data_IF_998558596441
#
_entry.id   IF_998558596441
#
_cell.length_a   1.000
_cell.length_b   1.000
_cell.length_c   1.000
_cell.angle_alpha   90.00
_cell.angle_beta   90.00
_cell.angle_gamma   90.00
#
_symmetry.space_group_name_H-M   'P 1'
#
loop_
_entity.id
_entity.type
_entity.pdbx_description
1 polymer ?
#
# COMPACT_ATOMS: atom_id res chain seq x y z
N UNK A 1 5.05 43.80 -3.67
CA UNK A 1 4.03 43.03 -3.71
C UNK A 1 4.47 42.17 -4.61
N UNK A 2 5.46 41.14 -4.12
CA UNK A 2 5.91 40.02 -4.48
C UNK A 2 4.60 38.72 -4.34
N UNK A 3 4.07 38.09 -5.78
CA UNK A 3 3.40 37.22 -5.61
C UNK A 3 3.59 35.96 -4.76
N UNK A 4 2.77 36.01 -3.33
CA UNK A 4 3.34 34.61 -3.09
C UNK A 4 2.18 33.51 -3.57
N UNK A 5 2.68 32.48 -4.29
CA UNK A 5 2.87 31.66 -5.28
C UNK A 5 2.43 30.67 -4.44
N UNK A 6 1.24 30.07 -3.95
CA UNK A 6 0.87 29.29 -2.91
C UNK A 6 1.84 27.98 -3.45
N UNK A 7 3.09 27.72 -2.46
CA UNK A 7 4.32 26.96 -2.72
C UNK A 7 4.03 25.08 -2.92
N UNK A 8 3.32 25.23 -4.06
CA UNK A 8 2.23 23.83 -4.43
C UNK A 8 3.40 23.77 -5.68
N UNK A 9 3.66 22.67 -6.36
CA UNK A 9 4.21 22.68 -7.41
C UNK A 9 3.21 22.94 -8.28
N UNK A 10 3.96 23.01 -9.67
CA UNK A 10 3.13 23.56 -11.07
C UNK A 10 2.76 22.55 -11.43
N UNK A 11 3.41 21.05 -11.19
CA UNK A 11 3.11 19.65 -11.80
C UNK A 11 2.55 19.09 -10.42
N UNK A 12 1.29 18.29 -10.82
CA UNK A 12 0.67 17.31 -9.81
C UNK A 12 0.55 15.93 -10.02
N UNK A 13 0.72 15.38 -8.98
CA UNK A 13 0.21 13.86 -9.12
C UNK A 13 -1.04 13.41 -9.22
N UNK A 14 -1.90 14.17 -9.79
CA UNK A 14 -3.59 14.36 -9.12
C UNK A 14 -4.04 13.08 -8.64
N UNK A 15 -4.05 12.47 -9.83
CA UNK A 15 -4.14 10.79 -9.56
C UNK A 15 -3.50 9.84 -8.27
N UNK A 16 -2.50 9.93 -8.39
CA UNK A 16 -1.91 9.33 -6.81
C UNK A 16 -2.62 10.13 -5.65
N UNK A 17 -2.38 11.28 -5.63
CA UNK A 17 -2.89 12.46 -4.91
C UNK A 17 -4.26 11.52 -4.53
N UNK A 18 -5.17 12.18 -5.05
CA UNK A 18 -6.78 11.62 -5.09
C UNK A 18 -6.76 10.12 -4.23
N UNK A 19 -5.99 9.09 -5.02
CA UNK A 19 -6.02 7.54 -4.75
C UNK A 19 -5.47 7.07 -2.90
N UNK A 20 -4.65 8.05 -2.71
CA UNK A 20 -3.75 7.86 -1.59
C UNK A 20 -4.97 8.10 -0.62
N UNK A 21 -5.80 9.12 -0.77
CA UNK A 21 -6.88 9.63 0.18
C UNK A 21 -8.00 8.81 0.54
N UNK A 22 -8.02 7.69 -0.16
CA UNK A 22 -9.49 6.32 0.14
C UNK A 22 -8.20 5.05 0.62
N UNK A 23 -7.11 5.23 0.78
CA UNK A 23 -6.92 4.03 1.19
C UNK A 23 -5.20 4.47 2.20
N UNK A 24 -5.23 3.51 3.12
CA UNK A 24 -3.91 3.77 4.11
C UNK A 24 -2.89 4.27 4.05
N UNK A 25 -2.31 5.69 4.70
CA UNK A 25 -1.86 6.31 4.27
C UNK A 25 -0.15 6.04 4.52
N UNK A 26 0.71 5.24 3.84
CA UNK A 26 1.81 5.08 3.70
C UNK A 26 2.89 6.97 3.51
N UNK A 27 3.53 7.19 4.79
CA UNK A 27 4.11 8.63 4.75
C UNK A 27 5.40 8.69 3.76
N UNK A 28 6.16 7.01 3.33
CA UNK A 28 7.36 7.27 2.58
C UNK A 28 6.74 7.53 0.89
N UNK A 29 5.59 7.15 0.79
CA UNK A 29 5.03 7.27 -0.58
C UNK A 29 4.56 8.46 -0.42
N UNK A 30 3.86 9.12 0.36
CA UNK A 30 3.73 10.91 0.38
C UNK A 30 4.68 11.34 -0.12
N UNK A 31 6.01 11.40 0.92
CA UNK A 31 7.15 12.17 0.34
C UNK A 31 7.88 11.57 -0.80
N UNK A 32 7.97 10.15 -1.35
CA UNK A 32 8.34 10.08 -2.54
C UNK A 32 7.49 10.88 -3.95
N UNK A 33 5.83 10.71 -3.87
CA UNK A 33 4.95 11.69 -4.59
C UNK A 33 5.41 13.22 -4.43
N UNK A 34 5.86 13.89 -3.38
CA UNK A 34 6.13 15.31 -3.61
C UNK A 34 7.81 15.20 -3.74
N UNK A 35 8.69 14.81 -3.97
CA UNK A 35 9.85 14.32 -4.35
C UNK A 35 9.79 14.55 -5.79
N UNK A 36 8.75 13.96 -6.84
CA UNK A 36 8.72 13.26 -8.48
C UNK A 36 8.13 14.76 -8.86
N UNK A 37 7.08 15.59 -7.65
CA UNK A 37 6.81 16.81 -8.17
C UNK A 37 7.89 17.90 -8.27
N UNK A 38 8.53 18.26 -6.71
CA UNK A 38 9.31 18.64 -7.00
C UNK A 38 10.75 18.60 -8.22
N UNK A 39 10.69 17.48 -8.32
CA UNK A 39 12.03 17.40 -9.09
C UNK A 39 11.89 17.91 -10.53
N UNK A 40 10.16 17.75 -11.47
CA UNK A 40 10.19 18.47 -12.51
C UNK A 40 10.27 20.29 -12.68
N UNK A 41 10.56 20.62 -11.75
CA UNK A 41 10.68 22.04 -11.15
C UNK A 41 12.03 22.23 -11.61
N UNK A 42 12.77 21.61 -10.65
CA UNK A 42 14.16 21.99 -10.01
C UNK A 42 15.50 20.86 -11.15
N UNK A 43 14.74 19.35 -11.00
CA UNK A 43 15.80 18.64 -11.58
C UNK A 43 15.48 18.01 -12.52
N UNK A 44 14.65 18.11 -13.65
CA UNK A 44 13.67 16.77 -14.06
C UNK A 44 13.98 15.61 -14.29
N UNK A 45 15.45 15.59 -14.98
CA UNK A 45 16.38 14.37 -14.58
C UNK A 45 16.03 13.38 -13.91
N UNK A 46 15.80 13.51 -12.29
CA UNK A 46 15.33 12.96 -11.03
C UNK A 46 14.11 12.44 -11.39
N UNK A 47 12.95 12.86 -12.15
CA UNK A 47 11.56 12.41 -12.24
C UNK A 47 11.76 10.84 -12.69
N UNK A 48 12.59 10.73 -13.55
CA UNK A 48 13.32 9.19 -14.16
C UNK A 48 13.30 8.30 -12.79
N UNK A 49 14.00 8.51 -12.47
CA UNK A 49 14.78 7.85 -11.58
C UNK A 49 13.59 7.51 -10.14
N UNK A 50 12.70 8.78 -9.61
CA UNK A 50 12.58 8.53 -8.52
C UNK A 50 10.40 8.36 -8.98
N UNK A 51 10.28 7.98 -10.68
CA UNK A 51 8.95 7.78 -11.43
C UNK A 51 9.20 6.20 -11.00
N UNK A 52 10.47 5.70 -11.35
CA UNK A 52 10.52 3.81 -11.11
C UNK A 52 10.74 3.81 -10.10
N UNK A 53 11.15 4.21 -8.97
CA UNK A 53 11.19 4.12 -7.10
C UNK A 53 9.74 4.05 -6.57
N UNK A 54 9.46 5.03 -6.90
CA UNK A 54 7.61 5.42 -6.92
C UNK A 54 6.76 4.20 -7.59
N UNK A 55 6.81 3.42 -8.21
CA UNK A 55 5.77 2.19 -8.62
C UNK A 55 6.54 1.08 -8.35
N UNK A 56 8.15 0.80 -7.86
CA UNK A 56 8.61 -0.05 -7.19
C UNK A 56 8.05 -0.17 -5.78
N UNK A 57 7.59 0.81 -4.89
CA UNK A 57 7.43 1.10 -3.87
C UNK A 57 6.30 1.04 -3.22
N UNK A 58 5.11 1.62 -4.46
CA UNK A 58 3.89 0.92 -4.22
C UNK A 58 3.62 -0.41 -4.76
N UNK A 59 3.70 -1.22 -5.94
CA UNK A 59 4.02 -2.63 -5.91
C UNK A 59 4.16 -3.62 -4.86
N UNK A 60 5.32 -2.83 -4.22
CA UNK A 60 6.01 -4.01 -2.28
C UNK A 60 5.14 -3.97 -1.95
N UNK A 61 4.89 -2.06 -1.46
CA UNK A 61 3.38 -2.31 0.21
C UNK A 61 2.14 -2.80 -0.77
N UNK A 62 1.74 -3.00 -1.89
CA UNK A 62 0.19 -3.72 -1.87
C UNK A 62 0.91 -5.19 -1.92
N UNK A 63 1.32 -5.77 -2.59
CA UNK A 63 1.92 -7.16 -2.23
C UNK A 63 2.44 -7.64 -0.72
N UNK A 64 2.91 -6.80 0.13
CA UNK A 64 2.80 -6.99 1.64
C UNK A 64 1.62 -6.86 1.83
N UNK A 65 0.79 -5.94 1.75
CA UNK A 65 -0.23 -5.47 2.75
C UNK A 65 -1.67 -6.95 2.29
N UNK A 66 -1.33 -7.42 1.35
CA UNK A 66 -2.37 -8.98 0.47
C UNK A 66 -1.27 -10.36 1.02
N UNK A 67 0.08 -10.44 2.13
CA UNK A 67 0.78 -11.66 2.26
C UNK A 67 1.39 -11.95 1.78
N UNK A 68 1.97 -11.50 0.14
CA UNK A 68 2.33 -12.06 -0.93
C UNK A 68 3.56 -11.18 -1.03
N UNK A 69 4.72 -10.93 -0.31
CA UNK A 69 5.79 -10.24 -0.20
C UNK A 69 6.72 -10.46 -1.23
N UNK A 70 7.31 -9.48 -1.59
CA UNK A 70 8.06 -9.41 -3.04
C UNK A 70 9.48 -9.86 -2.83
N UNK A 71 9.60 -10.17 -4.04
CA UNK A 71 11.11 -11.01 -3.33
C UNK A 71 12.13 -9.66 -4.55
N UNK A 72 13.40 -8.78 -2.99
CA UNK A 72 14.36 -8.26 -3.79
C UNK A 72 14.69 -7.68 -4.70
N UNK A 73 15.17 -9.61 -5.05
CA UNK A 73 15.82 -9.84 -6.59
C UNK A 73 14.43 -9.26 -8.16
N UNK A 74 13.23 -8.92 -8.04
CA UNK A 74 12.61 -8.13 -8.62
C UNK A 74 12.77 -7.43 -9.37
N UNK A 75 12.62 -7.25 -10.65
CA UNK A 75 12.38 -5.96 -11.59
C UNK A 75 11.32 -5.38 -11.08
N UNK A 76 10.81 -3.96 -11.36
CA UNK A 76 9.60 -3.09 -11.39
C UNK A 76 8.92 -3.71 -12.45
N UNK A 77 9.04 -4.45 -13.65
CA UNK A 77 8.34 -5.35 -14.46
C UNK A 77 7.66 -6.24 -14.26
N UNK A 78 8.41 -6.89 -13.34
CA UNK A 78 7.69 -8.55 -12.70
C UNK A 78 6.94 -7.60 -11.38
N UNK A 79 7.13 -7.23 -10.29
CA UNK A 79 6.56 -6.23 -9.58
C UNK A 79 5.15 -5.79 -9.83
N UNK A 80 4.96 -5.31 -11.10
CA UNK A 80 3.36 -4.97 -11.55
C UNK A 80 2.72 -6.07 -12.18
N UNK A 81 3.62 -6.90 -12.82
CA UNK A 81 2.82 -7.99 -13.01
C UNK A 81 2.23 -8.93 -11.72
N UNK A 82 3.25 -9.30 -10.92
CA UNK A 82 2.91 -10.18 -9.90
C UNK A 82 1.84 -9.38 -9.22
N UNK A 83 1.57 -8.12 -8.75
CA UNK A 83 0.95 -6.85 -8.49
C UNK A 83 -0.47 -7.20 -8.89
N UNK A 84 -0.29 -6.58 -10.05
CA UNK A 84 -1.81 -6.89 -11.15
C UNK A 84 -2.50 -8.66 -11.13
N UNK A 85 -1.40 -9.39 -11.14
CA UNK A 85 -1.93 -11.06 -11.68
C UNK A 85 -2.90 -11.13 -10.22
N UNK A 86 -2.36 -10.78 -8.83
CA UNK A 86 -3.43 -10.87 -7.70
C UNK A 86 -4.85 -10.49 -7.59
N UNK A 87 -5.94 -9.46 -8.59
CA UNK A 87 -6.30 -8.66 -8.56
C UNK A 87 -7.49 -9.23 -9.14
N UNK A 88 -8.85 -9.33 -9.33
CA UNK A 88 -9.63 -9.22 -10.13
C UNK A 88 -10.30 -7.87 -10.70
N UNK A 89 -9.99 -7.89 -11.98
CA UNK A 89 -9.67 -5.94 -12.62
C UNK A 89 -11.42 -6.12 -13.17
N UNK A 90 -12.28 -6.72 -12.80
CA UNK A 90 -13.66 -7.32 -13.51
C UNK A 90 -14.66 -7.45 -12.16
N UNK A 91 -15.90 -6.55 -12.68
CA UNK A 91 -17.17 -6.67 -11.52
C UNK A 91 -17.58 -8.81 -11.81
N UNK A 92 -17.78 -9.11 -10.84
CA UNK A 92 -18.40 -10.53 -10.62
C UNK A 92 -19.38 -10.84 -11.74
N UNK A 93 -20.10 -9.54 -11.72
CA UNK A 93 -21.98 -9.69 -12.24
C UNK A 93 -21.52 -8.92 -13.99
N UNK A 94 -20.58 -8.77 -14.34
CA UNK A 94 -20.21 -8.54 -16.09
C UNK A 94 -20.53 -8.89 -16.71
N UNK A 95 -21.83 -8.20 -17.63
CA UNK A 95 -22.29 -9.36 -18.66
C UNK A 95 -22.22 -10.21 -19.58
N UNK A 96 -20.88 -9.43 -20.02
CA UNK A 96 -19.95 -10.23 -20.66
C UNK A 96 -18.35 -10.92 -20.77
N UNK A 97 -18.29 -11.63 -19.07
CA UNK A 97 -17.25 -11.51 -18.94
C UNK A 97 -15.68 -11.62 -19.39
N UNK A 98 -15.96 -12.52 -20.81
CA UNK A 98 -14.71 -12.87 -21.68
C UNK A 98 -14.47 -11.91 -22.00
N UNK A 99 -14.97 -10.79 -23.00
CA UNK A 99 -14.62 -9.79 -24.33
C UNK A 99 -13.91 -8.42 -22.93
N UNK A 100 -14.77 -8.73 -21.43
CA UNK A 100 -14.46 -7.27 -20.75
C UNK A 100 -12.66 -8.05 -19.97
N UNK A 101 -12.77 -9.34 -20.08
CA UNK A 101 -11.45 -9.39 -19.37
C UNK A 101 -10.06 -9.52 -20.77
N UNK A 102 -10.64 -9.57 -21.68
CA UNK A 102 -9.26 -9.41 -22.69
C UNK A 102 -9.15 -8.09 -23.05
N UNK A 103 -10.15 -7.18 -22.81
CA UNK A 103 -9.75 -5.81 -23.03
C UNK A 103 -8.84 -5.32 -21.52
N UNK A 104 -9.51 -5.60 -20.11
CA UNK A 104 -9.01 -5.34 -19.26
C UNK A 104 -7.42 -6.17 -19.41
N UNK A 105 -7.27 -7.29 -19.65
CA UNK A 105 -5.95 -7.71 -19.66
C UNK A 105 -4.88 -6.79 -20.68
N UNK A 106 -5.36 -6.31 -21.97
CA UNK A 106 -5.01 -5.81 -23.00
C UNK A 106 -4.26 -4.31 -22.45
N UNK A 107 -5.36 -3.57 -21.30
CA UNK A 107 -4.85 -2.66 -21.07
C UNK A 107 -4.07 -2.54 -19.96
N UNK A 108 -3.78 -3.87 -19.02
CA UNK A 108 -2.67 -4.04 -18.21
C UNK A 108 -1.42 -4.49 -19.20
N UNK A 109 -1.29 -5.55 -19.77
CA UNK A 109 -0.20 -5.15 -21.07
C UNK A 109 0.77 -4.19 -21.36
N UNK A 110 -0.64 -2.84 -21.74
CA UNK A 110 0.05 -1.67 -22.57
C UNK A 110 0.62 -0.93 -20.77
N UNK A 111 0.18 -1.05 -19.53
CA UNK A 111 1.02 -0.24 -18.64
C UNK A 111 2.05 -0.98 -18.18
N UNK A 112 2.17 -2.34 -18.38
CA UNK A 112 3.56 -2.69 -18.13
C UNK A 112 4.51 -2.95 -19.09
N UNK A 113 3.99 -2.44 -20.48
CA UNK A 113 5.18 -2.02 -21.57
C UNK A 113 5.51 -0.21 -20.99
N UNK A 114 4.68 0.16 -20.70
CA UNK A 114 4.71 1.48 -19.82
C UNK A 114 5.63 1.90 -19.30
N UNK A 115 5.68 0.93 -17.89
CA UNK A 115 6.77 0.48 -16.80
C UNK A 115 8.12 0.04 -17.71
N UNK A 116 7.84 -0.89 -18.57
CA UNK A 116 9.48 -1.37 -19.47
C UNK A 116 9.99 -0.06 -19.92
N UNK A 117 9.04 0.78 -20.60
CA UNK A 117 10.03 2.08 -21.59
C UNK A 117 10.36 2.98 -19.97
N UNK A 118 9.74 3.31 -18.81
CA UNK A 118 10.63 4.00 -17.67
C UNK A 118 11.18 4.11 -17.43
N UNK A 119 11.94 2.21 -17.79
CA UNK A 119 13.31 1.70 -17.05
C UNK A 119 14.23 1.59 -17.78
N UNK A 120 14.04 1.69 -19.11
CA UNK A 120 14.24 2.00 -20.14
C UNK A 120 14.98 3.85 -20.18
N UNK A 121 13.94 4.44 -19.87
CA UNK A 121 14.22 5.94 -20.08
C UNK A 121 15.34 6.26 -18.83
N UNK A 122 14.69 5.30 -17.76
CA UNK A 122 16.16 5.64 -16.47
C UNK A 122 17.56 4.87 -16.34
N UNK A 123 17.75 3.94 -17.24
CA UNK A 123 18.33 3.70 -17.08
C UNK A 123 19.29 4.33 -18.18
N UNK A 124 18.70 5.12 -19.43
CA UNK A 124 19.38 6.10 -20.40
C UNK A 124 19.93 6.95 -20.14
N UNK A 125 18.68 7.70 -18.78
CA UNK A 125 18.50 9.16 -18.73
C UNK A 125 18.74 9.78 -17.36
N UNK A 126 18.39 8.41 -16.56
CA UNK A 126 18.49 9.27 -15.10
C UNK A 126 19.31 9.28 -14.55
N UNK A 127 19.10 10.74 -13.34
CA UNK A 127 20.67 11.09 -12.97
C UNK A 127 21.89 10.04 -11.99
N UNK A 128 20.62 8.63 -11.02
CA UNK A 128 20.95 8.20 -10.34
C UNK A 128 21.90 6.80 -10.98
N UNK A 129 21.55 6.57 -12.75
CA UNK A 129 21.89 5.72 -13.23
C UNK A 129 23.47 5.33 -13.87
N UNK A 130 23.83 4.57 -13.10
CA UNK A 130 25.45 4.56 -13.55
C UNK A 130 26.22 5.42 -13.89
N UNK A 131 26.66 6.35 -13.51
CA UNK A 131 27.62 7.19 -13.41
C UNK A 131 27.88 7.70 -14.96
N UNK A 132 26.86 8.43 -15.64
CA UNK A 132 26.90 9.33 -16.89
C UNK A 132 28.01 10.70 -16.91
N UNK A 133 28.32 10.21 -18.61
CA UNK A 133 29.28 11.49 -18.43
C UNK A 133 28.66 12.45 -18.45
N UNK A 134 29.09 13.97 -18.04
CA UNK A 134 28.58 14.90 -17.79
C UNK A 134 28.34 15.84 -18.69
N UNK A 135 28.67 15.24 -20.09
CA UNK A 135 28.25 16.35 -21.69
C UNK A 135 27.12 15.05 -22.37
N UNK A 136 26.70 13.86 -21.79
CA UNK A 136 25.73 13.34 -22.30
C UNK A 136 24.53 14.02 -22.76
N UNK A 137 23.87 13.79 -24.01
CA UNK A 137 22.29 14.23 -23.45
C UNK A 137 21.49 14.17 -23.23
N UNK A 138 20.89 15.26 -22.41
CA UNK A 138 19.37 15.32 -21.59
C UNK A 138 18.75 14.98 -22.67
N UNK A 139 17.36 14.39 -21.91
CA UNK A 139 15.69 14.81 -22.08
C UNK A 139 15.42 16.01 -21.43
N UNK A 140 14.69 16.06 -22.31
CA UNK A 140 13.82 17.93 -21.75
C UNK A 140 12.68 18.01 -20.58
N UNK A 141 11.94 19.09 -20.09
CA UNK A 141 11.40 18.99 -19.25
C UNK A 141 9.73 17.68 -19.61
N UNK A 142 9.80 17.93 -21.30
CA UNK A 142 8.39 17.14 -21.69
C UNK A 142 8.66 15.75 -21.82
N UNK A 143 9.67 15.00 -21.99
CA UNK A 143 10.05 13.61 -21.60
C UNK A 143 9.62 13.30 -20.27
N UNK A 144 10.39 14.11 -19.50
CA UNK A 144 10.23 13.75 -17.90
C UNK A 144 8.99 14.35 -17.18
N UNK A 145 7.54 14.98 -17.77
CA UNK A 145 7.13 15.05 -17.76
C UNK A 145 5.89 14.14 -18.09
N UNK A 146 5.98 13.35 -19.10
CA UNK A 146 5.56 12.50 -19.44
C UNK A 146 5.49 11.11 -18.46
N UNK A 147 7.16 10.94 -18.13
CA UNK A 147 7.10 9.60 -17.27
C UNK A 147 6.80 9.63 -15.90
N UNK A 148 6.83 11.44 -15.13
CA UNK A 148 5.68 11.08 -14.29
C UNK A 148 4.44 11.19 -14.50
N UNK A 149 3.78 11.40 -15.72
CA UNK A 149 1.83 11.34 -15.43
C UNK A 149 2.27 10.28 -15.70
N UNK A 150 3.01 8.82 -16.49
CA UNK A 150 2.82 7.57 -16.60
C UNK A 150 2.83 7.43 -15.50
N UNK A 151 3.46 7.55 -14.54
CA UNK A 151 3.70 7.04 -12.89
C UNK A 151 2.36 7.08 -12.16
N UNK A 152 2.03 8.94 -12.39
CA UNK A 152 0.90 9.01 -11.23
C UNK A 152 -0.19 8.00 -11.74
N UNK A 153 -0.85 7.98 -13.45
CA UNK A 153 -1.43 6.73 -13.80
C UNK A 153 -1.49 5.05 -13.10
N UNK A 154 -0.08 4.65 -12.93
CA UNK A 154 0.06 3.73 -12.54
C UNK A 154 -0.23 3.40 -10.98
N UNK A 155 0.68 4.62 -10.51
CA UNK A 155 0.56 4.34 -8.80
C UNK A 155 -1.31 4.65 -8.67
N UNK A 156 -1.94 5.39 -9.38
CA UNK A 156 -3.44 5.86 -8.66
C UNK A 156 -4.20 4.46 -9.30
N UNK A 157 -4.10 3.55 -10.45
CA UNK A 157 -4.45 2.86 -10.13
C UNK A 157 -4.39 1.87 -9.56
N UNK A 158 -3.14 1.42 -9.05
CA UNK A 158 -2.75 0.30 -8.07
C UNK A 158 -3.08 0.44 -6.78
N UNK A 159 -3.34 1.64 -5.90
CA UNK A 159 -3.89 2.27 -4.92
C UNK A 159 -5.45 2.12 -4.88
N UNK A 160 -6.05 2.15 -6.07
CA UNK A 160 -7.78 1.50 -6.35
C UNK A 160 -7.68 0.23 -6.23
N UNK A 161 -7.18 -0.33 -6.81
CA UNK A 161 -7.13 -2.25 -6.50
C UNK A 161 -6.56 -2.64 -5.38
N UNK A 162 -5.78 -1.70 -4.92
CA UNK A 162 -5.59 -2.23 -3.66
C UNK A 162 -6.49 -2.34 -2.54
N UNK A 163 -7.14 -0.95 -2.59
CA UNK A 163 -8.42 -0.82 -1.91
C UNK A 163 -9.12 -1.33 -2.02
N UNK A 164 -9.58 -2.13 -2.82
CA UNK A 164 -10.97 -2.95 -3.33
C UNK A 164 -10.28 -4.31 -3.06
N UNK A 165 -8.88 -4.49 -2.75
CA UNK A 165 -8.38 -5.82 -2.38
C UNK A 165 -8.30 -6.48 -0.81
N UNK A 166 -7.99 -5.17 0.03
CA UNK A 166 -8.34 -5.23 1.55
C UNK A 166 -9.57 -5.36 1.90
N UNK A 167 -10.79 -4.41 1.32
CA UNK A 167 -12.14 -4.93 1.38
C UNK A 167 -12.24 -6.75 1.29
N UNK A 168 -11.53 -6.92 0.33
CA UNK A 168 -11.82 -8.45 0.49
C UNK A 168 -11.02 -9.45 1.24
N UNK A 169 -9.60 -9.22 1.72
CA UNK A 169 -8.56 -9.39 2.71
C UNK A 169 -8.43 -8.57 3.61
N UNK A 170 -9.21 -8.16 4.35
CA UNK A 170 -8.64 -7.23 5.91
C UNK A 170 -7.81 -8.82 6.66
N UNK A 171 -6.44 -7.39 7.09
CA UNK A 171 -5.99 -7.65 8.09
C UNK A 171 -4.53 -8.88 7.67
N UNK A 172 -4.16 -8.40 5.90
CA UNK A 172 -3.64 -9.69 5.34
C UNK A 172 -2.21 -9.12 6.07
N UNK A 173 -1.98 -8.04 6.38
CA UNK A 173 -0.94 -6.93 6.57
C UNK A 173 -0.89 -6.54 8.26
N UNK A 174 -0.49 -6.90 9.19
CA UNK A 174 -0.47 -6.95 10.69
C UNK A 174 0.69 -6.06 11.04
N UNK A 175 0.83 -4.65 11.72
CA UNK A 175 1.58 -4.26 11.83
C UNK A 175 1.59 -4.49 13.82
N UNK A 176 2.47 -4.70 14.56
CA UNK A 176 2.98 -5.12 15.79
C UNK A 176 2.34 -4.32 16.53
N UNK A 177 2.50 -3.04 16.58
CA UNK A 177 2.38 -1.56 16.84
C UNK A 177 0.83 -1.32 16.63
N UNK A 178 -0.14 -2.11 15.98
CA UNK A 178 -1.89 -1.42 15.72
C UNK A 178 -2.38 -2.65 17.45
N UNK A 179 -1.59 -3.61 17.62
CA UNK A 179 -2.62 -4.50 18.20
C UNK A 179 -1.91 -4.23 19.72
N UNK A 180 -1.61 -3.63 20.37
CA UNK A 180 -1.39 -3.14 21.85
C UNK A 180 -1.79 -3.67 22.34
N UNK A 181 -3.33 -4.04 23.13
CA UNK A 181 -4.20 -4.49 23.82
C UNK A 181 -4.51 -6.34 23.39
N UNK A 182 -4.16 -6.78 22.69
CA UNK A 182 -4.31 -8.61 21.96
C UNK A 182 -2.72 -8.63 22.72
N UNK A 183 -1.54 -8.02 22.17
CA UNK A 183 -0.27 -8.20 22.52
C UNK A 183 -0.02 -8.04 24.05
N UNK A 184 -0.46 -7.28 24.90
CA UNK A 184 -0.46 -6.98 26.70
C UNK A 184 -1.42 -8.36 27.18
N UNK A 185 -2.31 -8.44 26.00
CA UNK A 185 -3.33 -9.81 26.41
C UNK A 185 -2.61 -11.36 27.02
N UNK A 186 -1.85 -11.52 25.37
CA UNK A 186 -1.48 -12.07 24.77
C UNK A 186 0.04 -12.96 25.79
N UNK A 187 1.09 -11.65 26.14
CA UNK A 187 1.34 -11.56 27.05
C UNK A 187 1.82 -11.81 28.35
N UNK A 188 0.48 -11.26 28.99
CA UNK A 188 0.41 -11.47 29.94
C UNK A 188 -0.23 -13.10 30.49
N UNK A 189 -0.87 -13.69 29.57
CA UNK A 189 -1.38 -15.07 29.56
C UNK A 189 -0.48 -16.32 29.33
N UNK A 190 0.83 -15.98 28.04
CA UNK A 190 1.61 -16.34 28.11
C UNK A 190 3.06 -16.44 29.25
N UNK A 191 3.71 -17.58 29.74
CA UNK A 191 4.67 -17.60 30.02
C UNK A 191 6.13 -17.28 29.19
N UNK A 192 7.10 -16.11 29.53
CA UNK A 192 8.17 -15.50 29.09
C UNK A 192 8.84 -16.42 28.30
N UNK A 193 8.95 -17.18 27.14
CA UNK A 193 10.12 -17.36 26.45
C UNK A 193 11.47 -17.48 26.84
N UNK A 194 12.53 -18.33 27.65
CA UNK A 194 13.73 -18.12 28.42
C UNK A 194 14.83 -19.00 26.51
N UNK A 195 15.52 -18.11 26.40
CA UNK A 195 16.60 -18.58 25.91
C UNK A 195 18.22 -18.06 26.79
N UNK A 196 18.41 -18.82 27.65
CA UNK A 196 19.96 -18.91 29.10
C UNK A 196 19.01 -17.36 29.41
N UNK A 197 19.86 -16.63 29.95
CA UNK A 197 18.99 -15.53 30.30
C UNK A 197 18.70 -14.66 29.66
N UNK A 198 18.35 -14.82 28.41
CA UNK A 198 17.74 -13.77 27.56
C UNK A 198 15.98 -14.58 27.82
N UNK A 199 14.98 -13.09 27.76
CA UNK A 199 13.75 -13.11 28.41
C UNK A 199 13.25 -12.57 27.07
N UNK A 200 12.37 -13.44 26.29
CA UNK A 200 11.73 -12.87 24.86
C UNK A 200 10.43 -12.56 24.95
N UNK A 201 9.66 -11.86 24.78
CA UNK A 201 7.86 -11.40 25.02
C UNK A 201 7.35 -12.62 23.80
N UNK A 202 6.04 -13.21 24.74
CA UNK A 202 5.65 -14.14 23.87
C UNK A 202 5.20 -13.66 22.77
N UNK A 203 4.39 -12.16 22.72
CA UNK A 203 3.84 -11.85 21.63
C UNK A 203 4.51 -11.47 20.40
N UNK A 204 5.69 -10.93 20.90
CA UNK A 204 6.96 -10.52 20.00
C UNK A 204 7.41 -12.08 19.05
N UNK A 205 7.80 -13.02 19.93
CA UNK A 205 8.26 -14.17 19.29
C UNK A 205 7.26 -14.68 18.50
N UNK A 206 6.01 -14.72 18.52
CA UNK A 206 5.11 -15.15 17.68
C UNK A 206 4.79 -14.33 16.81
N UNK A 207 4.58 -13.17 16.47
CA UNK A 207 4.87 -11.87 15.42
C UNK A 207 5.91 -12.60 14.53
N UNK A 208 7.02 -12.65 15.16
CA UNK A 208 8.01 -12.52 14.27
C UNK A 208 8.62 -14.54 14.01
N UNK A 209 8.09 -14.98 14.56
CA UNK A 209 8.19 -16.44 14.76
C UNK A 209 7.27 -17.26 13.63
N UNK A 210 6.40 -16.80 13.70
CA UNK A 210 5.21 -17.79 12.99
C UNK A 210 3.67 -16.20 12.62
N UNK A 211 3.97 -15.65 11.76
CA UNK A 211 3.05 -14.50 11.06
C UNK A 211 1.02 -14.73 10.82
N UNK A 212 1.34 -16.17 10.59
CA UNK A 212 -0.10 -16.72 10.36
C UNK A 212 -0.63 -17.03 11.89
N UNK A 213 0.42 -17.75 13.06
CA UNK A 213 -0.44 -18.27 13.81
C UNK A 213 -0.61 -17.03 14.65
N UNK A 214 0.11 -15.64 14.96
CA UNK A 214 -0.05 -14.47 15.12
C UNK A 214 -1.42 -14.22 15.11
N UNK A 215 -2.04 -13.65 13.50
CA UNK A 215 -2.68 -13.27 12.91
C UNK A 215 -4.37 -14.37 13.12
N UNK A 216 -3.98 -15.61 13.62
CA UNK A 216 -5.03 -16.64 13.85
C UNK A 216 -5.65 -16.26 15.59
N UNK A 217 -4.54 -16.23 16.12
CA UNK A 217 -4.85 -15.26 18.17
C UNK A 217 -5.34 -14.37 17.71
N UNK A 218 -4.67 -13.75 16.87
CA UNK A 218 -5.41 -11.77 17.27
C UNK A 218 -6.95 -11.66 16.58
N UNK A 219 -7.37 -12.72 15.45
CA UNK A 219 -8.51 -12.95 15.49
C UNK A 219 -9.33 -13.01 16.08
N UNK A 220 -9.25 -14.59 16.79
CA UNK A 220 -9.72 -14.74 17.72
C UNK A 220 -10.11 -14.16 18.94
N UNK A 221 -8.85 -13.30 19.30
CA UNK A 221 -9.15 -11.82 20.11
C UNK A 221 -10.29 -11.10 19.92
N UNK A 222 -10.43 -10.24 18.63
CA UNK A 222 -11.01 -9.26 18.15
C UNK A 222 -12.42 -10.30 18.16
N UNK A 223 -12.89 -11.30 17.74
CA UNK A 223 -14.26 -11.86 18.08
C UNK A 223 -14.18 -12.30 19.25
N UNK A 224 -13.80 -12.66 20.41
CA UNK A 224 -13.93 -12.82 21.61
C UNK A 224 -14.43 -11.36 22.41
N UNK A 225 -13.43 -10.00 21.82
CA UNK A 225 -13.81 -8.85 22.33
C UNK A 225 -15.39 -8.26 21.37
N UNK A 226 -15.91 -8.43 20.21
CA UNK A 226 -16.78 -7.60 19.75
C UNK A 226 -17.75 -8.63 20.41
N UNK A 227 -18.08 -10.13 20.35
CA UNK A 227 -19.25 -10.95 21.16
C UNK A 227 -19.19 -10.76 22.68
N UNK A 228 -18.24 -10.01 23.63
CA UNK A 228 -18.25 -9.32 24.34
C UNK A 228 -19.15 -8.30 24.54
N UNK A 229 -19.05 -7.45 23.85
CA UNK A 229 -19.48 -5.95 23.81
C UNK A 229 -21.27 -6.24 23.30
N UNK A 230 -21.29 -7.10 22.31
CA UNK A 230 -22.93 -7.24 22.31
C UNK A 230 -23.62 -8.15 23.27
N UNK A 231 -22.56 -8.42 23.78
CA UNK A 231 -23.47 -9.17 25.33
C UNK A 231 -23.78 -8.46 25.90
N UNK A 232 -22.95 -7.46 26.55
CA UNK A 232 -23.10 -6.19 27.38
C UNK A 232 -23.87 -5.33 26.76
N UNK A 233 -23.72 -4.95 25.88
CA UNK A 233 -24.88 -4.14 25.17
C UNK A 233 -26.55 -4.71 25.31
N UNK A 234 -26.52 -6.05 24.68
CA UNK A 234 -27.77 -6.52 25.14
C UNK A 234 -28.61 -6.88 26.48
N UNK A 235 -27.53 -7.12 27.25
CA UNK A 235 -27.72 -7.45 28.84
C UNK A 235 -28.49 -5.53 29.71
N UNK A 236 -27.48 -4.72 29.43
CA UNK A 236 -28.00 -3.03 29.36
C UNK A 236 -29.50 -3.09 29.08
N UNK A 237 -29.76 -3.18 27.52
CA UNK A 237 -30.89 -2.95 27.12
C UNK A 237 -31.97 -3.79 27.69
N UNK A 238 -32.14 -4.92 28.25
CA UNK A 238 -32.68 -5.82 28.93
C UNK A 238 -33.15 -5.26 30.61
N UNK A 239 -32.00 -4.85 31.07
CA UNK A 239 -32.39 -4.45 32.53
C UNK A 239 -32.60 -3.19 32.56
N UNK A 240 -32.40 -2.06 31.23
CA UNK A 240 -33.03 -0.87 31.23
C UNK A 240 -34.89 -1.08 30.64
N UNK A 241 -35.34 -1.72 30.17
CA UNK A 241 -36.58 -2.42 30.09
C UNK A 241 -36.83 -2.98 31.23
N UNK A 242 -36.38 -4.03 31.83
CA UNK A 242 -37.17 -4.25 33.27
C UNK A 242 -37.13 -3.11 33.98
N UNK A 243 -36.48 -1.94 34.49
CA UNK A 243 -37.02 -1.21 34.75
C UNK A 243 -38.28 -0.32 34.81
N UNK A 244 -38.29 0.53 33.82
CA UNK A 244 -39.16 0.47 32.94
C UNK A 244 -40.87 0.43 33.29
N UNK A 245 -40.84 -1.35 33.30
CA UNK A 245 -42.08 -2.14 33.38
C UNK A 245 -42.47 -1.94 35.08
N UNK A 246 -40.71 -1.54 36.42
CA UNK A 246 -40.87 -1.89 37.54
C UNK A 246 -41.67 -0.17 37.99
N UNK A 247 -41.70 0.34 36.90
CA UNK A 247 -41.83 2.39 37.44
C UNK A 247 -43.45 2.71 37.07
N UNK A 248 -44.25 1.68 36.28
CA UNK A 248 -45.71 1.64 35.94
C UNK A 248 -46.66 1.12 36.51
#
# INVERSE_FOLDING_TARGET
MADASDGRPAFQMVGARSAILDGPIAEPIEQQIYALESALENVPDFAFDLSKTLVESVCKTVLADIGQPADPAWSTLKLLRETTSHFTLLPSDHPNPQKGRESVEKTVRGLLQTIQGLSELRNQYGMASHGRDAFAARLDLRQATLVAQAADTIVAFLYRIHRDALTQTPGARIHYEDHADFNDTFDRDNELVRLGELELIPSRVLFHGDPEAYRAALLEFIAERDGLVYEEESAASSEERARQVEER
#
